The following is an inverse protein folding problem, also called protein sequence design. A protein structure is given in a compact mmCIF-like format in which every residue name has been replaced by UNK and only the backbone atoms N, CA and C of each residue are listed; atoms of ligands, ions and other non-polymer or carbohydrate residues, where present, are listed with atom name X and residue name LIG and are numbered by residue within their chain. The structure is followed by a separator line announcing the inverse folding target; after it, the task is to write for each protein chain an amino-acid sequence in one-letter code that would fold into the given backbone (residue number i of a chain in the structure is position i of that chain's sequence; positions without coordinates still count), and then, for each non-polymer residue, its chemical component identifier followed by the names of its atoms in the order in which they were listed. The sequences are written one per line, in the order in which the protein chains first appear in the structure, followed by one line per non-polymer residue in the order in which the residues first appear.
data_IF_478315311931
#
_entry.id   IF_478315311931
#
_cell.length_a   1.000
_cell.length_b   1.000
_cell.length_c   1.000
_cell.angle_alpha   90.00
_cell.angle_beta   90.00
_cell.angle_gamma   90.00
#
_symmetry.space_group_name_H-M   'P 1'
#
loop_
_entity.id
_entity.type
_entity.pdbx_description
1 polymer ?
#
# COMPACT_ATOMS: atom_id res chain seq x y z
N UNK A 1 5.07 22.70 -10.00
CA UNK A 1 6.62 22.63 -9.93
C UNK A 1 7.09 22.35 -8.18
N UNK A 2 7.72 22.07 -8.07
CA UNK A 2 8.44 22.11 -6.49
C UNK A 2 10.26 22.77 -6.47
N UNK A 3 10.38 23.64 -6.02
CA UNK A 3 11.82 23.63 -6.09
C UNK A 3 12.56 23.37 -5.08
N UNK A 4 13.86 23.30 -4.88
CA UNK A 4 15.11 23.35 -4.05
C UNK A 4 15.17 21.55 -3.79
N UNK A 5 15.64 21.32 -2.35
CA UNK A 5 16.24 20.46 -1.86
C UNK A 5 15.18 18.91 -2.33
N UNK A 6 13.76 19.21 -2.00
CA UNK A 6 12.74 17.95 -2.43
C UNK A 6 12.54 18.09 -3.79
N UNK A 7 12.36 18.99 -4.40
CA UNK A 7 11.99 19.52 -5.88
C UNK A 7 13.30 18.75 -6.38
N UNK A 8 14.47 18.83 -6.41
CA UNK A 8 15.50 18.34 -6.84
C UNK A 8 15.38 16.57 -6.96
N UNK A 9 15.21 16.02 -5.53
CA UNK A 9 15.16 14.29 -4.83
C UNK A 9 13.74 14.10 -6.20
N UNK A 10 12.69 14.93 -5.90
CA UNK A 10 11.81 14.57 -6.70
C UNK A 10 11.95 14.28 -8.45
N UNK A 11 12.88 15.07 -8.92
CA UNK A 11 12.69 14.91 -10.42
C UNK A 11 14.25 13.79 -10.68
N UNK A 12 15.17 13.99 -9.81
CA UNK A 12 15.86 12.76 -10.10
C UNK A 12 15.05 11.68 -9.98
N UNK A 13 14.18 11.15 -8.49
CA UNK A 13 13.19 9.97 -8.47
C UNK A 13 12.59 9.60 -9.91
N UNK A 14 12.19 10.03 -10.26
CA UNK A 14 11.27 10.18 -11.62
C UNK A 14 11.89 9.62 -12.59
N UNK A 15 12.99 10.68 -12.90
CA UNK A 15 14.37 10.01 -13.93
C UNK A 15 14.97 8.79 -14.29
N UNK A 16 15.27 8.51 -13.00
CA UNK A 16 15.80 7.58 -12.39
C UNK A 16 15.12 6.01 -12.11
N UNK A 17 14.33 6.58 -11.69
CA UNK A 17 13.31 5.24 -11.13
C UNK A 17 12.27 5.24 -11.86
N UNK A 18 11.23 5.91 -12.22
CA UNK A 18 9.99 5.63 -12.74
C UNK A 18 10.34 5.56 -13.82
N UNK A 19 10.31 6.60 -14.92
CA UNK A 19 11.08 6.47 -16.29
C UNK A 19 11.77 5.50 -16.66
N UNK A 20 12.88 5.15 -15.76
CA UNK A 20 13.88 3.88 -16.40
C UNK A 20 12.71 2.46 -15.90
N UNK A 21 12.14 2.17 -15.38
CA UNK A 21 11.45 0.63 -14.95
C UNK A 21 10.47 0.69 -16.78
N UNK A 22 10.91 -0.51 -16.85
CA UNK A 22 9.75 -1.49 -18.07
C UNK A 22 8.87 -2.13 -17.30
N UNK A 23 7.44 -1.63 -17.61
CA UNK A 23 5.99 -2.11 -17.23
C UNK A 23 6.02 -3.37 -17.78
N UNK A 24 6.40 -3.67 -18.88
CA UNK A 24 6.46 -4.90 -19.21
C UNK A 24 6.86 -6.45 -18.37
N UNK A 25 8.02 -6.22 -17.90
CA UNK A 25 8.77 -6.81 -16.84
C UNK A 25 7.78 -6.87 -15.93
N UNK A 26 6.98 -6.15 -15.03
CA UNK A 26 6.07 -5.82 -14.04
C UNK A 26 5.08 -7.12 -13.96
N UNK A 27 4.12 -7.09 -15.78
CA UNK A 27 3.29 -7.62 -15.86
C UNK A 27 3.60 -9.41 -15.95
N UNK A 28 4.98 -9.72 -16.65
CA UNK A 28 5.26 -11.26 -17.32
C UNK A 28 4.80 -12.10 -16.29
N UNK A 29 4.76 -11.77 -14.48
CA UNK A 29 3.47 -12.94 -13.75
C UNK A 29 2.58 -13.25 -13.87
N UNK A 30 1.85 -12.16 -14.50
CA UNK A 30 0.35 -12.15 -14.45
C UNK A 30 -0.04 -13.10 -16.27
N UNK A 31 1.09 -12.94 -17.30
CA UNK A 31 0.68 -13.47 -18.12
C UNK A 31 0.96 -15.03 -17.99
N UNK A 32 2.18 -15.09 -16.71
CA UNK A 32 2.42 -16.81 -16.49
C UNK A 32 1.58 -17.69 -16.07
N UNK A 33 0.75 -16.50 -15.01
CA UNK A 33 -0.31 -17.34 -13.77
C UNK A 33 0.33 -18.94 -13.33
N UNK A 34 1.53 -19.00 -12.68
CA UNK A 34 1.96 -20.24 -12.23
C UNK A 34 2.08 -20.00 -10.29
N UNK A 35 1.89 -18.84 -9.82
CA UNK A 35 2.42 -18.37 -8.47
C UNK A 35 1.45 -18.79 -7.61
N UNK A 36 2.03 -19.73 -6.03
CA UNK A 36 1.61 -19.99 -5.43
C UNK A 36 1.68 -19.13 -3.61
N UNK A 37 3.22 -18.72 -4.07
CA UNK A 37 3.20 -17.56 -2.47
C UNK A 37 3.41 -16.64 -2.46
N UNK A 38 4.31 -16.23 -3.76
CA UNK A 38 4.84 -14.64 -3.83
C UNK A 38 3.77 -13.73 -4.57
N UNK A 39 4.32 -12.39 -4.38
CA UNK A 39 3.50 -11.22 -4.03
C UNK A 39 4.00 -10.27 -5.52
N UNK A 40 4.25 -10.95 -6.70
CA UNK A 40 4.96 -10.16 -7.61
C UNK A 40 3.70 -9.18 -8.38
N UNK A 41 2.57 -9.27 -8.17
CA UNK A 41 1.24 -8.68 -8.73
C UNK A 41 1.19 -7.07 -8.26
N UNK A 42 2.18 -7.21 -7.21
CA UNK A 42 1.92 -5.78 -6.54
C UNK A 42 2.52 -4.33 -6.94
N UNK A 43 3.89 -5.18 -7.74
CA UNK A 43 4.59 -4.26 -7.97
C UNK A 43 4.01 -3.48 -9.57
N UNK A 44 3.45 -4.13 -10.24
CA UNK A 44 3.19 -3.46 -11.55
C UNK A 44 2.35 -2.30 -10.68
N UNK A 45 1.43 -2.66 -9.97
CA UNK A 45 0.52 -1.42 -9.43
C UNK A 45 1.32 -0.35 -8.44
N UNK A 46 2.07 -1.39 -7.54
CA UNK A 46 3.06 0.20 -7.00
C UNK A 46 3.18 0.93 -7.69
N UNK A 47 4.54 0.54 -9.23
CA UNK A 47 4.84 1.28 -10.19
C UNK A 47 3.97 2.80 -10.81
N UNK A 48 2.96 1.59 -11.84
CA UNK A 48 1.87 2.26 -11.76
C UNK A 48 1.11 3.66 -11.18
N UNK A 49 1.01 3.17 -9.72
CA UNK A 49 0.38 4.65 -9.13
C UNK A 49 1.60 5.58 -8.92
N UNK A 50 2.97 5.30 -8.77
CA UNK A 50 4.24 6.26 -9.03
C UNK A 50 4.23 7.04 -9.75
N UNK A 51 4.18 5.96 -10.99
CA UNK A 51 4.16 6.78 -12.41
C UNK A 51 3.35 7.94 -12.96
N UNK A 52 1.55 7.52 -12.15
CA UNK A 52 0.85 8.42 -12.67
C UNK A 52 1.06 9.52 -12.05
N UNK A 53 1.14 9.59 -10.31
CA UNK A 53 1.45 10.57 -9.94
C UNK A 53 3.11 11.61 -10.24
N UNK A 54 3.78 11.41 -10.85
CA UNK A 54 4.76 12.09 -11.22
C UNK A 54 4.58 12.39 -12.61
N UNK A 55 3.53 11.78 -13.68
CA UNK A 55 3.06 12.51 -15.08
C UNK A 55 2.25 13.35 -14.34
N UNK A 56 1.71 13.37 -13.19
CA UNK A 56 0.74 14.36 -12.79
C UNK A 56 1.34 15.89 -12.47
N UNK A 57 2.78 15.61 -12.28
CA UNK A 57 3.90 16.66 -11.56
C UNK A 57 4.31 17.09 -12.81
N UNK A 58 4.79 15.93 -13.44
CA UNK A 58 5.79 16.96 -14.61
C UNK A 58 5.14 16.99 -16.32
N UNK A 59 4.20 16.61 -16.62
CA UNK A 59 3.43 16.12 -17.64
C UNK A 59 4.10 15.36 -18.78
N UNK A 60 5.40 14.66 -18.66
CA UNK A 60 6.22 13.88 -19.58
C UNK A 60 5.44 13.16 -20.41
N UNK A 61 5.25 13.56 -21.60
CA UNK A 61 4.41 12.45 -22.70
C UNK A 61 5.54 11.15 -22.40
N UNK A 62 6.30 11.19 -22.77
CA UNK A 62 7.25 9.72 -22.28
C UNK A 62 6.73 8.73 -21.55
N UNK A 63 6.62 9.19 -20.22
CA UNK A 63 6.33 8.50 -19.37
C UNK A 63 4.67 8.11 -19.64
N UNK A 64 3.80 8.71 -19.95
CA UNK A 64 2.52 9.03 -20.25
C UNK A 64 2.24 7.94 -21.37
N UNK A 65 3.02 7.76 -22.20
CA UNK A 65 3.09 6.08 -22.72
C UNK A 65 3.13 5.21 -22.53
N UNK A 66 4.28 4.87 -21.61
CA UNK A 66 4.78 3.99 -20.95
C UNK A 66 3.70 3.36 -20.08
N UNK A 67 2.78 4.12 -19.52
CA UNK A 67 1.85 4.04 -18.59
C UNK A 67 0.81 3.43 -19.17
N UNK A 68 0.36 3.83 -20.17
CA UNK A 68 -0.61 3.70 -21.40
C UNK A 68 0.00 1.92 -21.91
N UNK A 69 1.00 1.94 -21.87
CA UNK A 69 1.85 0.54 -22.70
C UNK A 69 1.79 -0.45 -21.45
N UNK A 70 1.99 0.04 -20.44
CA UNK A 70 2.16 -0.74 -19.54
C UNK A 70 0.49 -1.86 -18.92
N UNK A 71 -0.71 -0.43 -18.63
CA UNK A 71 -1.80 -1.05 -18.53
C UNK A 71 -2.45 -1.88 -19.56
N UNK A 72 -2.39 -1.65 -21.25
CA UNK A 72 -2.86 -2.23 -21.95
C UNK A 72 -2.15 -3.65 -22.02
N UNK A 73 -0.97 -4.01 -21.90
CA UNK A 73 -0.07 -5.12 -21.80
C UNK A 73 -0.75 -6.18 -20.50
N UNK A 74 -1.11 -5.10 -19.61
CA UNK A 74 -1.80 -5.77 -18.07
C UNK A 74 -3.11 -6.41 -18.48
N UNK A 75 -4.28 -5.28 -19.22
CA UNK A 75 -5.33 -5.70 -19.80
C UNK A 75 -5.42 -7.14 -20.47
N UNK A 76 -4.54 -7.38 -21.43
CA UNK A 76 -4.35 -8.38 -22.15
C UNK A 76 -4.28 -9.86 -21.71
N UNK A 77 -3.74 -9.83 -20.55
CA UNK A 77 -3.78 -10.66 -19.19
C UNK A 77 -5.08 -11.57 -18.55
N UNK A 78 -5.98 -10.74 -18.35
CA UNK A 78 -7.34 -10.85 -17.86
C UNK A 78 -7.84 -11.97 -18.16
N UNK A 79 -8.08 -12.74 -17.55
CA UNK A 79 -8.91 -14.49 -18.33
C UNK A 79 -10.06 -14.15 -18.73
N UNK A 80 -11.00 -14.71 -19.46
CA UNK A 80 -12.44 -15.02 -19.63
C UNK A 80 -13.13 -14.53 -18.15
N UNK A 81 -13.06 -15.22 -17.23
CA UNK A 81 -13.77 -15.06 -15.95
C UNK A 81 -13.58 -14.06 -14.97
N UNK A 82 -12.75 -12.85 -15.49
CA UNK A 82 -12.26 -11.53 -15.10
C UNK A 82 -10.82 -11.32 -14.24
N UNK A 83 -10.22 -12.64 -14.15
CA UNK A 83 -9.13 -12.82 -13.04
C UNK A 83 -8.08 -11.92 -14.03
N UNK A 84 -7.60 -11.20 -12.92
CA UNK A 84 -6.07 -10.37 -13.21
C UNK A 84 -5.27 -10.70 -12.07
N UNK A 85 -4.12 -11.56 -12.04
CA UNK A 85 -3.20 -11.44 -11.13
C UNK A 85 -2.11 -12.60 -11.75
N UNK A 86 -1.14 -13.03 -10.76
CA UNK A 86 0.20 -14.04 -11.10
C UNK A 86 -0.25 -15.46 -10.42
N UNK A 87 -1.28 -15.51 -9.48
CA UNK A 87 -1.30 -16.92 -8.36
C UNK A 87 -1.70 -17.94 -9.88
N UNK A 88 -1.67 -19.47 -9.74
CA UNK A 88 -2.25 -20.19 -10.55
C UNK A 88 -3.91 -20.45 -9.83
N UNK A 89 -4.65 -21.02 -10.60
CA UNK A 89 -6.03 -21.26 -10.30
C UNK A 89 -6.32 -21.99 -8.91
N UNK A 90 -5.64 -23.18 -8.74
CA UNK A 90 -5.92 -23.34 -7.43
C UNK A 90 -5.39 -23.23 -6.20
N UNK A 91 -4.56 -22.20 -6.33
CA UNK A 91 -3.51 -21.23 -5.32
C UNK A 91 -4.09 -20.05 -5.26
N UNK A 92 -5.36 -19.84 -6.02
CA UNK A 92 -5.93 -18.47 -5.86
C UNK A 92 -6.38 -18.46 -4.31
N UNK A 93 -6.80 -17.10 -4.35
CA UNK A 93 -7.30 -16.78 -2.38
C UNK A 93 -6.43 -17.02 -1.38
N UNK A 94 -4.85 -17.47 -1.97
CA UNK A 94 -4.32 -17.79 -0.48
C UNK A 94 -3.29 -16.78 -0.46
N UNK A 95 -2.18 -16.57 0.45
CA UNK A 95 -0.75 -15.96 0.92
C UNK A 95 -1.27 -14.43 -0.07
N UNK A 96 -0.61 -14.22 -1.00
CA UNK A 96 -0.46 -12.99 -1.20
C UNK A 96 -1.47 -12.61 -2.50
N UNK A 97 -2.52 -13.81 -2.86
CA UNK A 97 -3.49 -13.18 -4.32
C UNK A 97 -4.25 -12.00 -4.21
N UNK A 98 -5.21 -12.21 -3.08
CA UNK A 98 -6.25 -10.66 -2.93
C UNK A 98 -5.49 -9.31 -2.75
N UNK A 99 -3.78 -9.29 -2.32
CA UNK A 99 -3.07 -8.61 -1.87
C UNK A 99 -2.47 -7.88 -3.51
N UNK A 100 -2.22 -8.82 -4.20
CA UNK A 100 -2.19 -8.44 -5.64
C UNK A 100 -2.96 -8.00 -6.41
N UNK A 101 -4.41 -8.75 -6.55
CA UNK A 101 -5.37 -8.06 -6.98
C UNK A 101 -5.77 -6.58 -6.49
N UNK A 102 -5.48 -6.03 -5.24
CA UNK A 102 -5.42 -4.99 -4.75
C UNK A 102 -4.70 -3.81 -5.51
N UNK A 103 -3.76 -4.42 -5.47
CA UNK A 103 -2.83 -3.20 -6.29
C UNK A 103 -2.98 -3.18 -7.65
N UNK A 104 -3.44 -4.45 -8.52
CA UNK A 104 -4.04 -4.28 -9.87
C UNK A 104 -5.35 -3.32 -10.02
N UNK A 105 -6.19 -3.54 -9.46
CA UNK A 105 -7.59 -2.67 -8.98
C UNK A 105 -7.15 -1.20 -8.55
N UNK A 106 -6.23 -0.59 -7.74
CA UNK A 106 -5.69 0.41 -7.53
C UNK A 106 -4.80 1.11 -8.97
N UNK A 107 -4.40 0.35 -9.21
CA UNK A 107 -3.43 0.47 -10.51
C UNK A 107 -4.37 1.31 -11.70
N UNK A 108 -5.53 0.20 -12.14
CA UNK A 108 -6.29 0.64 -13.08
C UNK A 108 -7.35 1.87 -12.64
N UNK A 109 -7.96 1.97 -11.54
CA UNK A 109 -8.90 3.08 -11.03
C UNK A 109 -7.78 3.90 -11.11
N UNK A 110 -6.64 4.14 -10.91
CA UNK A 110 -6.03 5.50 -11.40
C UNK A 110 -5.42 5.95 -12.76
N UNK A 111 -5.08 5.27 -13.59
CA UNK A 111 -5.27 5.17 -15.10
C UNK A 111 -6.39 5.55 -15.58
N UNK A 112 -7.63 4.99 -15.05
CA UNK A 112 -9.09 5.40 -15.72
C UNK A 112 -9.45 7.19 -14.78
N UNK A 113 -8.68 7.60 -13.97
CA UNK A 113 -9.19 8.60 -13.02
C UNK A 113 -8.35 9.62 -14.39
N UNK A 114 -7.05 9.05 -14.58
CA UNK A 114 -6.14 9.97 -15.13
C UNK A 114 -6.71 10.43 -16.87
N UNK A 115 -7.20 9.55 -17.42
CA UNK A 115 -7.47 9.17 -18.87
C UNK A 115 -9.03 8.84 -18.92
N UNK A 116 -9.62 8.43 -18.38
CA UNK A 116 -10.87 8.58 -18.59
C UNK A 116 -11.32 7.06 -19.48
N UNK A 117 -10.37 6.38 -19.68
CA UNK A 117 -10.27 5.26 -20.45
C UNK A 117 -10.99 3.56 -19.45
N UNK A 118 -12.48 3.34 -20.42
CA UNK A 118 -13.50 2.92 -19.16
C UNK A 118 -12.84 1.34 -19.92
N UNK A 119 -11.68 1.21 -20.30
CA UNK A 119 -10.81 -0.29 -20.40
C UNK A 119 -10.38 -0.59 -19.07
N UNK A 120 -9.95 0.34 -18.46
CA UNK A 120 -9.16 -0.01 -17.46
C UNK A 120 -10.49 0.09 -16.10
N UNK A 121 -11.43 1.08 -16.02
CA UNK A 121 -12.48 0.74 -15.16
C UNK A 121 -13.43 -1.06 -15.26
N UNK A 122 -13.96 -0.85 -16.75
CA UNK A 122 -14.41 -2.45 -17.29
C UNK A 122 -13.26 -3.60 -16.79
N UNK A 123 -12.03 -3.27 -16.75
CA UNK A 123 -11.36 -4.50 -16.60
C UNK A 123 -11.55 -4.43 -14.96
N UNK A 124 -11.51 -3.58 -14.29
CA UNK A 124 -11.33 -3.10 -12.48
C UNK A 124 -12.57 -4.08 -12.04
N UNK A 125 -14.18 -3.88 -13.04
CA UNK A 125 -15.28 -4.37 -12.67
C UNK A 125 -14.77 -5.67 -12.58
N UNK A 126 -14.43 -6.23 -13.92
CA UNK A 126 -14.71 -7.73 -13.78
C UNK A 126 -13.95 -8.55 -13.16
N UNK A 127 -12.81 -7.78 -12.55
CA UNK A 127 -11.89 -8.25 -11.27
C UNK A 127 -12.36 -8.41 -10.14
N UNK A 128 -12.90 -6.82 -10.38
CA UNK A 128 -13.79 -7.25 -8.63
C UNK A 128 -15.00 -8.12 -8.47
N UNK A 129 -15.54 -8.34 -9.66
CA UNK A 129 -16.67 -8.73 -10.06
C UNK A 129 -16.41 -10.83 -9.81
N UNK A 130 -15.27 -11.20 -10.22
CA UNK A 130 -14.87 -12.43 -10.33
C UNK A 130 -14.57 -12.53 -8.74
N UNK A 131 -13.66 -11.72 -8.09
CA UNK A 131 -13.43 -11.86 -6.47
C UNK A 131 -14.92 -12.34 -5.51
N UNK A 132 -15.92 -11.55 -6.23
CA UNK A 132 -17.24 -11.63 -5.13
C UNK A 132 -17.93 -13.07 -5.80
N UNK A 133 -17.37 -13.56 -6.84
CA UNK A 133 -17.57 -14.86 -6.69
C UNK A 133 -16.91 -15.87 -6.40
N UNK A 134 -16.09 -15.38 -5.62
CA UNK A 134 -15.35 -16.28 -4.79
C UNK A 134 -15.25 -16.45 -3.02
N UNK A 135 -15.60 -14.82 -3.11
CA UNK A 135 -16.00 -14.74 -1.52
C UNK A 135 -17.80 -13.69 -1.25
N UNK A 136 -17.74 -14.58 -0.28
CA UNK A 136 -17.47 -15.39 0.54
C UNK A 136 -17.87 -16.89 0.02
N UNK A 137 -17.80 -17.23 -0.95
CA UNK A 137 -19.02 -18.89 -2.01
C UNK A 137 -17.68 -19.44 -1.02
N UNK A 138 -16.26 -19.51 -1.63
CA UNK A 138 -14.82 -20.43 -1.07
C UNK A 138 -14.48 -20.34 -0.39
N UNK A 139 -14.19 -19.12 0.36
CA UNK A 139 -13.25 -18.94 1.28
C UNK A 139 -13.51 -17.67 1.99
N UNK A 140 -14.03 -17.25 3.31
CA UNK A 140 -14.01 -16.01 4.04
C UNK A 140 -12.83 -15.14 3.76
N UNK A 141 -13.27 -13.94 3.80
CA UNK A 141 -12.30 -12.98 3.36
C UNK A 141 -10.88 -12.92 4.79
N UNK A 142 -11.08 -13.03 5.86
CA UNK A 142 -10.46 -13.14 7.17
C UNK A 142 -9.40 -14.40 7.25
N UNK A 143 -10.06 -15.40 6.29
CA UNK A 143 -9.05 -16.84 5.92
C UNK A 143 -8.53 -17.09 4.96
N UNK A 144 -8.49 -15.63 3.83
CA UNK A 144 -7.76 -15.49 2.85
C UNK A 144 -6.30 -14.86 2.92
N UNK A 145 -5.32 -15.26 2.08
CA UNK A 145 -3.78 -14.52 2.90
C UNK A 145 -3.45 -14.98 3.90
N UNK A 146 -2.59 -13.85 4.48
CA UNK A 146 -1.96 -13.93 6.02
C UNK A 146 -2.51 -13.34 6.55
N UNK A 147 -2.04 -13.29 8.12
CA UNK A 147 -2.17 -12.35 9.25
C UNK A 147 -3.69 -12.13 9.71
N UNK A 148 -4.42 -13.23 9.60
CA UNK A 148 -5.84 -13.56 9.96
C UNK A 148 -6.88 -12.72 8.61
N UNK A 149 -6.04 -12.46 7.66
CA UNK A 149 -6.61 -11.82 6.02
C UNK A 149 -6.42 -10.57 6.59
N UNK A 150 -5.43 -9.83 7.05
CA UNK A 150 -5.03 -8.78 7.03
C UNK A 150 -5.04 -8.24 5.68
N UNK A 151 -3.77 -8.75 4.79
CA UNK A 151 -3.31 -8.41 3.91
C UNK A 151 -4.47 -8.16 2.97
N UNK A 152 -5.58 -9.25 2.95
CA UNK A 152 -6.86 -9.39 1.86
C UNK A 152 -7.81 -8.39 2.46
N UNK A 153 -7.99 -8.45 3.49
CA UNK A 153 -8.85 -6.97 3.59
C UNK A 153 -8.51 -5.85 3.31
N UNK A 154 -7.63 -5.34 3.21
CA UNK A 154 -6.63 -3.91 2.22
C UNK A 154 -7.54 -3.86 0.86
N UNK A 155 -7.85 -5.08 0.41
CA UNK A 155 -8.70 -4.42 -1.01
C UNK A 155 -10.42 -4.26 -0.18
N UNK A 156 -10.34 -3.37 0.70
CA UNK A 156 -11.43 -2.60 1.00
C UNK A 156 -11.15 -0.97 0.50
N UNK A 157 -10.12 -0.76 0.61
CA UNK A 157 -9.54 0.45 -0.57
C UNK A 157 -10.06 0.36 -2.28
N UNK A 158 -9.65 -0.27 -2.75
CA UNK A 158 -10.23 -0.20 -4.15
C UNK A 158 -11.41 -0.60 -4.69
N UNK A 159 -11.93 -1.17 -3.93
CA UNK A 159 -13.44 -1.59 -3.77
C UNK A 159 -14.57 -0.61 -3.36
N UNK A 160 -13.62 0.69 -2.02
CA UNK A 160 -14.98 1.91 -2.14
C UNK A 160 -14.31 2.69 -3.37
N UNK A 161 -12.90 2.66 -3.79
CA UNK A 161 -12.98 3.78 -5.31
C UNK A 161 -13.52 2.89 -5.98
N UNK A 162 -13.84 2.03 -6.48
CA UNK A 162 -14.95 1.33 -7.56
C UNK A 162 -15.94 1.85 -7.48
N UNK A 163 -16.72 1.32 -5.99
CA UNK A 163 -18.06 1.97 -5.40
C UNK A 163 -18.17 3.10 -6.30
N UNK A 164 -17.76 4.50 -5.49
CA UNK A 164 -17.38 5.68 -5.92
C UNK A 164 -17.31 5.98 -7.75
N UNK A 165 -17.20 5.40 -8.71
CA UNK A 165 -17.19 4.91 -9.82
C UNK A 165 -18.10 4.54 -10.82
N UNK A 166 -18.73 3.93 -9.66
CA UNK A 166 -19.70 2.53 -10.37
C UNK A 166 -21.36 3.14 -10.07
N UNK A 167 -20.87 3.46 -8.77
CA UNK A 167 -22.52 3.27 -7.75
C UNK A 167 -23.35 1.99 -7.72
N UNK A 168 -22.46 0.86 -7.86
CA UNK A 168 -23.22 -0.08 -7.89
C UNK A 168 -22.90 -0.79 -6.31
N UNK A 169 -24.44 -1.00 -5.76
CA UNK A 169 -24.37 -1.40 -4.37
C UNK A 169 -23.79 -2.27 -4.03
N UNK A 170 -23.69 -3.69 -5.04
CA UNK A 170 -22.83 -5.12 -4.54
C UNK A 170 -21.49 -4.54 -4.59
N UNK A 171 -20.92 -3.32 -4.53
CA UNK A 171 -19.49 -3.16 -3.88
C UNK A 171 -19.18 -2.40 -2.82
N UNK A 172 -20.67 -1.72 -2.27
CA UNK A 172 -20.85 -1.45 -0.71
C UNK A 172 -20.75 -2.56 0.36
N UNK A 173 -21.65 -3.14 -0.52
CA UNK A 173 -22.49 -4.43 0.42
C UNK A 173 -21.27 -5.22 0.70
N UNK A 174 -20.19 -5.33 -0.39
CA UNK A 174 -19.09 -6.09 -0.01
C UNK A 174 -18.04 -5.61 0.80
N UNK A 175 -17.90 -4.08 0.67
CA UNK A 175 -17.06 -2.98 1.55
C UNK A 175 -17.72 -4.00 3.44
N UNK A 176 -18.87 -3.60 3.17
CA UNK A 176 -19.53 -4.16 4.56
C UNK A 176 -19.32 -5.45 5.39
N UNK A 177 -18.83 -6.16 4.28
CA UNK A 177 -18.83 -7.68 4.62
C UNK A 177 -17.07 -7.82 5.01
N UNK A 178 -16.07 -7.17 4.12
CA UNK A 178 -15.01 -7.05 4.75
C UNK A 178 -15.06 -6.28 6.16
N UNK A 179 -15.32 -5.66 6.28
CA UNK A 179 -16.04 -4.44 7.38
C UNK A 179 -15.95 -5.67 9.02
N UNK A 180 -17.41 -6.39 8.50
CA UNK A 180 -17.66 -7.09 9.42
C UNK A 180 -16.93 -8.50 9.89
N UNK A 181 -16.28 -9.21 8.53
CA UNK A 181 -14.80 -10.23 8.63
C UNK A 181 -13.83 -9.54 8.66
N UNK A 182 -14.09 -8.60 9.21
CA UNK A 182 -12.40 -8.09 9.75
C UNK A 182 -12.54 -7.69 11.17
N UNK A 183 -13.99 -7.64 11.67
CA UNK A 183 -13.58 -7.54 12.77
C UNK A 183 -14.49 -8.70 13.65
N UNK A 184 -14.59 -9.61 12.72
CA UNK A 184 -14.90 -11.24 13.75
C UNK A 184 -13.75 -12.11 14.47
N UNK A 185 -14.41 -12.84 15.60
CA UNK A 185 -13.45 -13.83 16.54
C UNK A 185 -12.08 -14.18 15.28
N UNK A 186 -12.52 -14.36 14.54
CA UNK A 186 -11.24 -15.10 13.55
C UNK A 186 -10.24 -13.54 12.80
N UNK A 187 -10.73 -12.32 12.46
CA UNK A 187 -9.71 -11.69 11.75
C UNK A 187 -9.05 -10.81 13.00
N UNK A 188 -8.64 -9.49 12.52
CA UNK A 188 -7.88 -8.81 13.01
C UNK A 188 -8.49 -8.02 14.37
N UNK A 189 -9.52 -7.46 14.00
CA UNK A 189 -10.25 -6.78 15.19
C UNK A 189 -9.76 -5.40 15.09
N UNK A 190 -9.17 -4.77 13.94
CA UNK A 190 -8.95 -3.39 14.00
C UNK A 190 -9.01 -2.25 14.40
N UNK A 191 -10.92 -2.14 14.51
CA UNK A 191 -11.50 -0.88 14.93
C UNK A 191 -11.56 -1.35 16.30
N UNK A 192 -12.58 -2.71 16.61
CA UNK A 192 -12.51 -2.50 17.94
C UNK A 192 -11.55 -2.31 18.55
N UNK A 193 -10.29 -2.83 18.53
CA UNK A 193 -8.61 -2.33 19.51
C UNK A 193 -8.45 -1.10 19.52
N UNK A 194 -8.48 -0.26 18.24
CA UNK A 194 -8.16 1.08 18.01
C UNK A 194 -9.53 1.86 18.92
N UNK A 195 -10.42 1.51 18.83
CA UNK A 195 -11.41 2.06 19.76
C UNK A 195 -11.24 1.80 21.52
N UNK A 196 -10.53 0.89 21.66
CA UNK A 196 -10.39 0.34 23.07
C UNK A 196 -9.15 0.90 23.33
N UNK A 197 -8.09 1.97 22.73
CA UNK A 197 -6.53 2.20 22.40
C UNK A 197 -5.70 0.97 22.36
N UNK A 198 -5.63 -0.13 22.53
CA UNK A 198 -4.84 -0.90 22.14
C UNK A 198 -3.38 -0.45 21.34
N UNK A 199 -2.67 -0.15 21.74
CA UNK A 199 -1.47 0.02 20.79
C UNK A 199 -0.89 -0.96 19.39
N UNK A 200 -0.88 -0.17 18.71
CA UNK A 200 -0.82 -0.85 17.45
C UNK A 200 0.70 -2.16 17.59
N UNK A 201 1.87 -1.77 18.66
CA UNK A 201 2.44 -2.88 18.52
C UNK A 201 1.63 -3.88 19.35
N UNK A 202 0.48 -4.27 19.73
CA UNK A 202 -0.20 -4.86 20.57
C UNK A 202 -1.53 -5.68 20.04
N UNK A 203 -1.74 -5.24 18.75
CA UNK A 203 -3.20 -5.56 18.06
C UNK A 203 -3.49 -6.73 17.43
N UNK A 204 -2.33 -7.27 17.13
CA UNK A 204 -2.56 -8.84 16.55
C UNK A 204 -1.79 -9.60 17.40
N UNK A 205 -2.12 -10.62 18.02
CA UNK A 205 -1.60 -11.75 18.42
C UNK A 205 -0.15 -12.30 17.80
N UNK A 206 0.33 -12.51 18.48
CA UNK A 206 1.74 -13.33 18.23
C UNK A 206 0.98 -14.85 18.07
N UNK A 207 1.68 -15.16 16.75
CA UNK A 207 1.10 -16.60 16.08
C UNK A 207 2.08 -17.74 17.02
N UNK A 208 2.98 -17.31 17.28
CA UNK A 208 4.46 -17.83 18.01
C UNK A 208 5.03 -16.99 18.99
N UNK A 209 4.38 -16.89 20.38
CA UNK A 209 5.43 -16.35 21.06
C UNK A 209 6.47 -16.62 21.61
N UNK A 210 6.87 -17.39 21.36
CA UNK A 210 8.63 -17.56 21.51
C UNK A 210 9.97 -17.33 21.09
N UNK A 211 8.73 -16.93 19.48
CA UNK A 211 9.97 -16.33 18.65
C UNK A 211 10.22 -15.00 18.71
N UNK A 212 9.80 -14.47 19.58
CA UNK A 212 9.96 -12.65 19.86
C UNK A 212 8.99 -12.29 18.86
N UNK A 213 8.77 -10.94 18.48
CA UNK A 213 7.87 -10.02 17.70
C UNK A 213 8.85 -9.45 16.74
N UNK A 214 10.18 -9.50 16.80
CA UNK A 214 11.39 -9.21 15.72
C UNK A 214 11.58 -9.83 14.40
N UNK A 215 9.97 -10.87 14.02
CA UNK A 215 10.38 -11.61 12.90
C UNK A 215 9.57 -11.11 11.82
N UNK A 216 9.16 -11.40 10.37
CA UNK A 216 8.72 -11.22 9.77
C UNK A 216 6.78 -11.56 9.87
N UNK A 217 7.17 -13.11 10.23
CA UNK A 217 5.54 -13.81 10.77
C UNK A 217 5.06 -13.46 12.11
N UNK A 218 5.48 -12.44 12.97
CA UNK A 218 4.15 -12.39 13.87
C UNK A 218 3.77 -10.91 13.82
N UNK A 219 2.71 -10.53 12.69
CA UNK A 219 1.51 -10.08 12.18
C UNK A 219 1.66 -9.09 12.85
N UNK A 220 2.32 -7.79 13.85
CA UNK A 220 2.19 -6.56 13.65
C UNK A 220 2.31 -5.57 12.76
N UNK A 221 1.84 -6.22 10.95
CA UNK A 221 2.83 -6.21 10.16
C UNK A 221 2.35 -4.19 9.92
N UNK A 222 2.91 -3.88 10.09
CA UNK A 222 2.77 -1.83 9.99
C UNK A 222 2.11 -1.57 8.29
N UNK A 223 2.73 -2.03 7.02
CA UNK A 223 2.68 -1.95 6.05
C UNK A 223 0.68 -2.24 5.83
N UNK A 224 0.37 -3.75 6.42
CA UNK A 224 -0.77 -4.24 5.73
C UNK A 224 -1.73 -3.69 6.78
N UNK A 225 -1.76 -3.40 7.87
CA UNK A 225 -2.57 -2.81 8.85
C UNK A 225 -3.29 -1.15 8.63
N UNK A 226 -1.58 -0.45 8.04
CA UNK A 226 -1.83 1.26 7.79
C UNK A 226 -3.02 0.56 6.68
N UNK A 227 -3.03 -0.17 5.83
CA UNK A 227 -3.60 -0.24 4.09
C UNK A 227 -5.13 -0.77 4.60
N UNK A 228 -5.60 -1.57 5.66
CA UNK A 228 -6.91 -1.29 6.16
C UNK A 228 -7.26 -0.32 6.46
N UNK A 229 -6.90 0.51 7.39
CA UNK A 229 -7.27 1.78 7.95
C UNK A 229 -7.41 2.75 6.59
N UNK A 230 -6.60 2.56 5.54
CA UNK A 230 -6.66 3.35 4.72
C UNK A 230 -8.08 3.31 3.46
N UNK A 231 -8.63 1.84 3.86
CA UNK A 231 -9.71 1.33 3.35
C UNK A 231 -10.93 1.75 3.97
N UNK A 232 -10.95 1.80 5.31
CA UNK A 232 -11.82 2.60 6.62
C UNK A 232 -12.05 4.05 6.11
N UNK A 233 -10.67 4.68 5.76
CA UNK A 233 -11.16 6.09 5.64
C UNK A 233 -12.01 6.58 4.25
N UNK A 234 -11.88 5.37 3.16
CA UNK A 234 -12.92 5.29 2.14
C UNK A 234 -14.19 5.33 2.49
N UNK A 235 -14.31 3.75 3.29
CA UNK A 235 -15.64 3.50 3.52
C UNK A 235 -16.37 4.77 4.78
N UNK A 236 -15.49 5.33 5.00
CA UNK A 236 -15.92 6.06 5.59
C UNK A 236 -16.95 7.72 5.05
N UNK A 237 -15.54 8.23 4.39
CA UNK A 237 -16.04 9.32 2.74
C UNK A 237 -17.74 9.05 2.23
N UNK A 238 -17.97 8.06 2.14
CA UNK A 238 -19.47 7.03 1.73
C UNK A 238 -20.60 7.01 2.69
N UNK A 239 -20.55 6.26 3.87
CA UNK A 239 -21.34 5.88 5.06
C UNK A 239 -21.39 7.27 6.16
N UNK A 240 -20.23 7.79 6.14
CA UNK A 240 -20.60 8.77 7.45
C UNK A 240 -20.44 8.25 8.52
N UNK A 241 -19.68 6.75 9.06
CA UNK A 241 -19.93 6.23 10.13
C UNK A 241 -18.92 6.93 10.64
N UNK A 242 -19.06 7.50 11.90
CA UNK A 242 -17.94 8.06 13.09
C UNK A 242 -17.00 6.69 13.57
N UNK A 243 -17.23 5.88 13.42
CA UNK A 243 -16.32 4.82 13.90
C UNK A 243 -15.01 4.44 13.40
N UNK A 244 -15.47 4.63 12.35
CA UNK A 244 -14.23 4.59 11.13
C UNK A 244 -13.09 5.07 11.05
N UNK A 245 -13.64 7.17 11.33
CA UNK A 245 -12.81 7.98 11.13
C UNK A 245 -12.04 8.27 12.95
N UNK A 246 -12.54 7.64 13.56
CA UNK A 246 -11.99 7.59 15.08
C UNK A 246 -10.97 6.35 15.33
N UNK A 247 -11.31 5.17 14.04
CA UNK A 247 -10.91 4.59 14.94
C UNK A 247 -9.38 4.62 14.20
N UNK A 248 -9.29 5.47 13.23
CA UNK A 248 -7.89 5.92 12.23
C UNK A 248 -7.13 7.01 12.94
N UNK A 249 -7.85 7.90 13.54
CA UNK A 249 -7.43 9.20 14.46
C UNK A 249 -6.54 8.36 15.54
N UNK A 250 -7.53 7.20 16.41
CA UNK A 250 -6.85 6.64 17.45
C UNK A 250 -5.59 5.79 17.04
N UNK A 251 -5.51 5.07 15.75
CA UNK A 251 -4.34 4.09 14.94
C UNK A 251 -3.12 5.19 15.16
N UNK A 252 -3.45 6.44 14.69
CA UNK A 252 -2.44 7.46 13.78
C UNK A 252 -1.99 7.97 15.27
N UNK A 253 -2.93 8.08 16.49
CA UNK A 253 -2.04 8.84 17.54
C UNK A 253 -1.51 7.68 18.31
N UNK A 254 -1.97 6.47 18.00
CA UNK A 254 -0.78 5.44 18.58
C UNK A 254 0.23 5.53 18.20
N UNK A 255 0.25 5.80 16.75
CA UNK A 255 1.70 5.31 15.64
C UNK A 255 2.90 6.12 15.78
N UNK A 256 2.20 7.45 16.06
CA UNK A 256 2.60 9.05 16.66
C UNK A 256 3.48 8.85 17.92
N UNK A 257 2.80 8.17 18.88
CA UNK A 257 3.18 7.74 20.52
C UNK A 257 4.19 6.62 20.46
N UNK A 258 3.35 6.07 19.92
CA UNK A 258 5.31 4.57 20.23
C UNK A 258 5.89 4.06 19.56
N UNK A 259 5.48 4.93 18.00
CA UNK A 259 6.55 4.07 16.81
C UNK A 259 7.14 4.74 16.16
N UNK A 260 6.71 6.38 15.78
CA UNK A 260 7.27 7.15 15.25
C UNK A 260 8.75 7.37 15.53
N UNK A 261 9.77 7.23 15.58
CA UNK A 261 11.07 7.40 15.82
C UNK A 261 11.40 9.43 15.03
N UNK A 262 12.52 9.51 15.50
CA UNK A 262 13.42 10.78 15.05
C UNK A 262 13.02 11.36 13.84
N UNK A 263 13.25 10.16 13.14
CA UNK A 263 13.60 10.22 11.58
C UNK A 263 12.08 10.71 10.76
N UNK A 264 10.37 10.56 11.83
CA UNK A 264 9.59 10.37 10.81
C UNK A 264 9.29 8.88 10.35
N UNK A 265 9.86 7.51 11.14
CA UNK A 265 9.11 6.34 10.38
C UNK A 265 9.31 5.64 11.64
N UNK A 266 9.07 4.09 11.16
CA UNK A 266 9.25 3.39 12.79
C UNK A 266 8.69 1.87 11.74
N UNK A 267 8.98 0.86 12.18
CA UNK A 267 8.94 -0.36 11.97
C UNK A 267 10.36 -1.24 12.00
N UNK A 268 10.21 -2.31 12.38
CA UNK A 268 11.57 -3.38 12.39
C UNK A 268 11.21 -4.72 11.92
N UNK A 269 11.90 -5.60 11.03
CA UNK A 269 10.91 -6.42 9.96
C UNK A 269 9.92 -6.26 9.61
N UNK A 270 9.48 -4.82 9.25
CA UNK A 270 8.18 -4.61 8.77
C UNK A 270 6.77 -4.46 9.72
N UNK A 271 7.31 -4.83 11.01
CA UNK A 271 6.26 -4.34 11.86
C UNK A 271 6.39 -3.34 13.18
N UNK A 272 4.98 -2.65 13.83
CA UNK A 272 5.10 -1.70 14.49
C UNK A 272 5.73 -2.58 15.73
N UNK A 273 6.75 -2.08 16.75
CA UNK A 273 7.56 -2.44 17.96
C UNK A 273 8.24 -1.60 18.80
N UNK A 274 6.91 -0.42 19.31
CA UNK A 274 7.36 0.76 19.97
C UNK A 274 8.73 1.10 19.72
N UNK A 275 9.01 1.57 18.18
CA UNK A 275 10.13 2.22 17.38
C UNK A 275 10.50 3.39 18.30
N UNK A 276 9.72 4.63 18.77
CA UNK A 276 10.01 5.23 19.04
C UNK A 276 10.78 5.43 20.29
N UNK A 277 10.32 4.47 21.26
CA UNK A 277 11.36 4.22 22.82
C UNK A 277 12.34 3.46 22.08
N UNK A 278 12.39 2.29 21.70
CA UNK A 278 13.80 1.34 20.62
C UNK A 278 14.37 2.01 19.94
N UNK A 279 14.48 3.11 19.63
CA UNK A 279 15.06 3.78 18.16
C UNK A 279 16.14 2.81 17.83
N UNK A 280 17.27 2.31 17.93
CA UNK A 280 18.01 1.82 17.54
C UNK A 280 18.57 0.15 17.74
N UNK A 281 17.27 -0.37 18.60
CA UNK A 281 17.11 -1.79 18.87
C UNK A 281 15.80 -2.20 18.24
N UNK A 282 15.76 -2.98 17.32
CA UNK A 282 17.06 -3.60 16.62
C UNK A 282 17.85 -2.38 15.95
N UNK A 283 18.96 -2.50 15.38
CA UNK A 283 19.55 -2.04 14.65
C UNK A 283 19.56 -2.36 13.26
N UNK A 284 18.63 -2.83 12.98
CA UNK A 284 18.57 -3.66 11.92
C UNK A 284 17.27 -4.31 10.81
N UNK A 285 16.77 -4.31 9.92
CA UNK A 285 15.62 -3.75 9.38
C UNK A 285 14.14 -3.06 9.91
N UNK A 286 14.87 -2.09 10.09
CA UNK A 286 14.08 -0.93 10.42
C UNK A 286 13.91 0.17 9.69
N UNK A 287 12.67 0.92 9.51
CA UNK A 287 12.25 1.83 8.43
C UNK A 287 11.90 1.36 7.84
N UNK A 288 11.73 0.81 7.01
CA UNK A 288 11.37 0.40 5.77
C UNK A 288 10.47 1.18 5.05
N UNK A 289 10.93 1.48 3.69
CA UNK A 289 10.51 2.57 2.88
C UNK A 289 9.06 2.22 2.34
N UNK A 290 8.10 1.14 2.16
CA UNK A 290 7.26 1.02 1.99
C UNK A 290 6.26 1.03 3.44
N UNK A 291 6.83 0.83 4.26
CA UNK A 291 5.91 1.72 5.81
C UNK A 291 6.12 3.44 5.63
N UNK A 292 7.20 3.57 5.45
CA UNK A 292 7.50 5.74 5.25
C UNK A 292 5.97 5.51 4.27
N UNK A 293 5.97 4.94 3.14
CA UNK A 293 5.25 5.99 1.98
C UNK A 293 3.45 5.44 2.40
N UNK A 294 3.42 4.39 3.19
CA UNK A 294 2.35 3.97 3.33
C UNK A 294 1.78 4.98 4.64
N UNK A 295 2.52 5.19 5.65
CA UNK A 295 2.24 6.43 6.83
C UNK A 295 2.06 7.74 6.13
N UNK A 296 3.20 8.15 5.47
CA UNK A 296 2.65 9.10 4.65
C UNK A 296 1.69 9.30 4.01
N UNK A 297 1.05 8.34 3.32
CA UNK A 297 0.03 8.67 2.86
C UNK A 297 -1.45 8.31 3.54
N UNK A 298 -1.10 7.79 4.96
CA UNK A 298 -2.12 7.57 5.51
C UNK A 298 -2.19 9.32 6.04
N UNK A 299 -1.49 9.89 6.80
CA UNK A 299 -1.39 11.10 6.86
C UNK A 299 -2.06 12.17 6.28
N UNK A 300 -1.50 12.11 4.71
CA UNK A 300 -2.30 13.13 3.54
C UNK A 300 -3.88 12.81 3.46
N UNK A 301 -4.20 11.56 3.44
CA UNK A 301 -5.41 11.06 3.45
C UNK A 301 -6.24 11.84 4.63
N UNK A 302 -5.84 11.68 5.85
CA UNK A 302 -6.58 12.20 7.54
C UNK A 302 -6.05 13.94 6.86
N UNK A 303 -4.94 14.12 6.49
CA UNK A 303 -5.23 15.74 5.94
C UNK A 303 -6.27 16.28 5.60
N UNK A 304 -6.52 15.77 4.17
CA UNK A 304 -7.05 16.16 3.65
C UNK A 304 -8.91 15.91 3.65
N UNK A 305 -8.65 15.11 5.11
CA UNK A 305 -10.32 14.52 5.59
C UNK A 305 -10.52 15.87 6.59
N UNK A 306 -9.84 16.06 7.25
CA UNK A 306 -9.78 16.63 8.78
C UNK A 306 -9.11 18.09 8.80
N UNK A 307 -8.44 18.51 7.60
CA UNK A 307 -7.39 19.68 7.76
C UNK A 307 -6.36 19.89 8.64
N UNK A 308 -5.97 18.79 9.86
CA UNK A 308 -5.37 18.57 11.04
C UNK A 308 -3.97 18.98 10.95
N UNK A 309 -3.15 19.77 10.78
CA UNK A 309 -1.93 20.60 10.64
C UNK A 309 -0.62 19.42 11.38
N UNK A 310 -1.25 18.52 12.22
CA UNK A 310 -0.38 17.74 12.99
C UNK A 310 -0.02 16.37 11.91
N UNK A 311 -1.18 16.27 10.66
CA UNK A 311 -0.96 15.21 9.48
C UNK A 311 0.33 15.81 8.64
N UNK A 312 0.45 17.06 8.54
CA UNK A 312 1.13 17.56 7.66
C UNK A 312 2.83 17.77 8.26
N UNK A 313 3.03 18.10 9.67
CA UNK A 313 4.08 18.09 10.33
C UNK A 313 4.27 16.68 10.30
N UNK A 314 3.93 15.45 10.23
CA UNK A 314 4.64 14.28 10.21
C UNK A 314 4.79 13.89 8.62
N UNK A 315 4.35 14.15 7.55
CA UNK A 315 4.48 14.23 6.06
C UNK A 315 6.15 14.71 5.90
N UNK A 316 5.99 16.43 6.29
CA UNK A 316 7.20 16.73 6.33
C UNK A 316 8.27 16.24 6.92
N UNK A 317 8.46 15.74 8.28
CA UNK A 317 9.50 14.96 9.03
C UNK A 317 9.64 13.72 7.83
N UNK A 318 8.81 12.99 7.51
CA UNK A 318 9.29 11.71 7.21
C UNK A 318 9.67 12.22 5.87
N UNK A 319 9.02 13.47 4.88
CA UNK A 319 10.10 13.64 3.43
C UNK A 319 11.22 13.78 4.19
N UNK A 320 11.74 14.98 4.55
CA UNK A 320 13.29 15.73 4.68
C UNK A 320 14.21 14.67 5.43
N UNK A 321 13.44 13.60 5.96
CA UNK A 321 13.96 12.51 7.13
C UNK A 321 14.38 11.15 6.45
N UNK A 322 13.41 10.51 6.95
CA UNK A 322 13.18 8.35 6.49
C UNK A 322 13.42 8.48 4.86
N UNK A 323 12.26 9.32 4.20
CA UNK A 323 12.22 9.45 2.42
C UNK A 323 13.65 9.58 1.87
N UNK A 324 14.07 11.10 2.51
CA UNK A 324 14.62 11.72 1.47
C UNK A 324 16.25 10.65 1.60
N UNK A 325 16.16 10.50 3.04
CA UNK A 325 17.68 9.35 3.14
C UNK A 325 17.63 7.90 2.99
N UNK A 326 16.14 7.41 2.30
CA UNK A 326 15.68 6.37 1.81
C UNK A 326 16.78 5.94 0.67
N UNK A 327 16.87 7.22 -0.66
CA UNK A 327 17.17 7.52 -1.94
C UNK A 327 18.73 8.04 -1.74
N UNK A 328 19.46 6.97 -2.70
CA UNK A 328 21.02 7.85 -2.96
C UNK A 328 20.66 8.67 -3.49
N UNK A 329 21.60 9.79 -3.57
CA UNK A 329 22.04 11.04 -4.14
C UNK A 329 21.90 11.12 -5.51
N UNK A 330 22.04 9.99 -6.53
CA UNK A 330 22.06 9.88 -7.66
C UNK A 330 20.53 9.30 -8.22
N UNK A 331 20.19 8.76 -7.21
CA UNK A 331 19.16 7.98 -7.15
C UNK A 331 19.38 6.84 -7.80
N UNK A 332 19.90 6.08 -8.06
CA UNK A 332 20.20 5.06 -8.35
C UNK A 332 19.68 4.11 -7.30
N UNK A 333 19.67 3.72 -6.39
CA UNK A 333 19.12 2.78 -5.59
C UNK A 333 17.82 3.91 -4.41
N UNK A 334 16.49 3.00 -4.11
CA UNK A 334 16.05 3.17 -2.93
C UNK A 334 16.41 1.77 -1.81
N UNK A 335 16.72 2.80 -0.39
CA UNK A 335 16.79 1.52 0.73
C UNK A 335 15.77 1.02 0.70
N UNK A 336 15.66 -0.76 1.04
CA UNK A 336 14.39 -1.26 1.77
C UNK A 336 14.40 -0.77 3.35
N UNK A 337 15.49 -0.77 4.10
CA UNK A 337 16.00 -0.14 5.23
C UNK A 337 16.65 0.59 5.78
N UNK A 338 16.36 1.59 6.25
CA UNK A 338 17.29 2.68 6.99
C UNK A 338 17.52 3.20 8.44
N UNK A 339 17.99 2.15 9.26
CA UNK A 339 18.10 2.51 10.30
C UNK A 339 19.10 3.40 10.60
N UNK A 340 18.64 4.13 11.86
CA UNK A 340 18.99 5.46 12.44
C UNK A 340 20.26 5.16 12.87
N UNK A 341 21.19 3.70 12.91
CA UNK A 341 22.55 3.52 13.19
C UNK A 341 22.98 2.66 12.23
N UNK A 342 24.21 2.47 11.72
CA UNK A 342 24.61 1.50 10.72
C UNK A 342 24.45 2.12 9.49
N UNK A 343 24.12 1.37 8.54
CA UNK A 343 24.25 0.82 7.18
C UNK A 343 23.01 0.80 6.26
N UNK A 344 22.36 1.88 5.71
CA UNK A 344 21.31 1.53 5.01
C UNK A 344 21.19 0.47 3.85
N UNK A 345 19.99 -0.48 3.74
CA UNK A 345 20.35 -1.85 3.18
C UNK A 345 19.32 -1.22 1.59
N UNK A 346 19.69 -1.93 0.94
CA UNK A 346 18.59 -1.50 -0.73
C UNK A 346 17.82 -2.58 -0.74
N UNK A 347 17.77 -3.82 -0.13
CA UNK A 347 17.27 -5.02 0.06
C UNK A 347 17.62 -5.87 -0.99
N UNK A 348 16.53 -7.40 -1.25
CA UNK A 348 17.28 -8.32 -2.18
C UNK A 348 15.99 -7.52 -3.54
N UNK A 349 16.57 -7.94 -4.58
CA UNK A 349 15.58 -8.43 -5.44
C UNK A 349 14.70 -9.70 -4.79
N UNK A 350 13.53 -9.45 -5.35
CA UNK A 350 12.17 -10.04 -4.53
C UNK A 350 11.55 -11.06 -5.75
N UNK A 351 10.75 -12.34 -5.07
CA UNK A 351 9.96 -12.77 -6.14
C UNK A 351 10.60 -13.08 -7.60
N UNK A 352 12.07 -13.48 -7.75
CA UNK A 352 12.55 -13.62 -8.56
C UNK A 352 12.21 -12.95 -10.11
N UNK A 353 12.14 -11.07 -9.48
CA UNK A 353 12.21 -9.78 -10.76
C UNK A 353 13.10 -9.14 -9.92
N UNK A 354 13.56 -8.60 -11.11
CA UNK A 354 14.57 -7.49 -10.81
C UNK A 354 14.61 -6.17 -10.17
N UNK A 355 13.42 -6.21 -8.75
CA UNK A 355 12.83 -5.60 -8.13
C UNK A 355 12.72 -5.76 -7.14
N UNK A 356 12.20 -5.36 -5.60
CA UNK A 356 11.64 -5.30 -4.73
C UNK A 356 10.11 -4.31 -4.11
N UNK A 357 9.76 -4.73 -3.07
CA UNK A 357 8.42 -3.71 -3.03
C UNK A 357 8.74 -2.17 -2.56
N UNK A 358 9.81 -2.05 -2.16
CA UNK A 358 10.64 -0.05 -1.80
C UNK A 358 10.92 0.16 -2.76
N UNK A 359 11.56 -0.48 -4.42
CA UNK A 359 11.58 0.19 -5.16
C UNK A 359 10.71 0.70 -6.03
N UNK A 360 9.67 -0.17 -6.13
CA UNK A 360 8.67 0.37 -6.75
C UNK A 360 7.69 0.83 -5.82
N UNK A 361 7.60 1.01 -4.54
CA UNK A 361 6.83 2.10 -3.51
C UNK A 361 7.88 3.42 -3.26
N UNK A 362 8.79 3.56 -3.26
CA UNK A 362 9.27 4.66 -2.68
C UNK A 362 9.23 5.85 -3.90
N UNK A 363 9.01 5.30 -5.31
CA UNK A 363 8.70 6.65 -6.02
C UNK A 363 7.29 7.48 -6.02
N UNK A 364 6.20 6.17 -5.00
CA UNK A 364 5.26 6.67 -4.58
C UNK A 364 5.21 7.97 -3.67
N UNK A 365 5.71 7.87 -3.01
CA UNK A 365 5.82 8.68 -1.25
C UNK A 365 6.49 9.69 -2.05
N UNK A 366 7.78 10.03 -3.19
CA UNK A 366 8.05 11.07 -3.50
C UNK A 366 7.39 11.79 -4.49
N UNK A 367 6.30 11.02 -5.37
CA UNK A 367 5.43 11.85 -6.16
C UNK A 367 4.36 11.86 -5.04
N UNK A 368 4.01 11.91 -3.71
CA UNK A 368 2.98 12.49 -3.07
C UNK A 368 3.39 13.82 -2.92
N UNK A 369 4.71 13.92 -2.23
CA UNK A 369 5.00 15.55 -1.94
C UNK A 369 5.07 16.26 -2.37
N UNK A 370 4.64 16.79 -3.94
CA UNK A 370 3.57 17.97 -4.56
C UNK A 370 2.26 17.64 -4.29
N UNK A 371 1.49 16.75 -4.06
CA UNK A 371 -0.13 16.77 -4.07
C UNK A 371 -0.21 17.25 -2.34
N UNK A 372 0.98 16.78 -1.62
CA UNK A 372 0.70 17.44 0.14
C UNK A 372 1.06 18.67 -0.04
N UNK A 373 1.73 19.09 -0.16
CA UNK A 373 2.23 20.68 -0.48
C UNK A 373 1.27 21.89 -0.23
N UNK A 374 0.33 21.33 -1.15
CA UNK A 374 -1.07 21.63 -1.84
C UNK A 374 -2.07 21.17 -2.17
N UNK A 375 -2.44 21.76 -0.30
CA UNK A 375 -3.98 21.02 -0.36
C UNK A 375 -5.29 22.38 -0.52
N UNK A 376 -6.10 22.05 -1.47
CA UNK A 376 -7.13 22.96 -1.51
C UNK A 376 -8.74 22.69 0.04
#
# INVERSE_FOLDING_TARGET
HMDGYLGDRIDACIRVRVCSEDPDLLVAPMRRQTETSLWQSEFWGKWTLGAIASYRYNKDPELLRKIEGGVESLLVTQQPDGYIGNYAPEAQLTNWDVWGRKYTMLGLLAYYDLTGDKKALDGTVRLADHLLTQIPAVRQIERTGIYRGMSSCSILEPIMLLYNRTLDEKYLDFARYIVDRMESADGPQLIAKALDGVPVSERFPLDDPSRGWFVWENGQKAYEMMSCYDGLLELYKVTNDPRYLKAVEATVTSIIADEINIAGSGSSFECFYKGKALQTEPAYHTMETCVTMTWMKLCYDLLRLTRNPLYADQIERSAYNALAASMKEDASQIAKYSPLEGARSAGEEQCGMHVNCCNMNGPRAFALLPEAAVTD
#
